data_IF_280679588673
#
_entry.id   IF_280679588673
#
_cell.length_a   1.000
_cell.length_b   1.000
_cell.length_c   1.000
_cell.angle_alpha   90.00
_cell.angle_beta   90.00
_cell.angle_gamma   90.00
#
_symmetry.space_group_name_H-M   'P 1'
#
loop_
_entity.id
_entity.type
_entity.pdbx_description
1 polymer ?
#
# COMPACT_ATOMS: atom_id res chain seq x y z
N UNK A 1 -7.02 -18.66 13.14
CA UNK A 1 -6.17 -19.31 12.95
C UNK A 1 -5.42 -19.39 11.51
N UNK A 2 -4.01 -19.43 11.08
CA UNK A 2 -3.39 -19.23 9.88
C UNK A 2 -2.46 -20.17 9.64
N UNK A 3 -2.79 -20.49 8.35
CA UNK A 3 -2.20 -21.69 7.55
C UNK A 3 -1.34 -21.13 6.40
N UNK A 4 0.01 -21.74 6.62
CA UNK A 4 0.73 -21.04 5.24
C UNK A 4 1.06 -22.58 5.03
N UNK A 5 0.69 -23.02 3.48
CA UNK A 5 1.02 -23.82 2.84
C UNK A 5 2.22 -24.03 1.49
N UNK A 6 3.20 -24.17 2.17
CA UNK A 6 4.50 -23.78 1.09
C UNK A 6 4.80 -25.37 0.26
N UNK A 7 4.27 -25.40 -0.73
CA UNK A 7 4.30 -26.56 -1.36
C UNK A 7 5.69 -26.32 -2.59
N UNK A 8 6.68 -26.58 -1.97
CA UNK A 8 7.90 -26.78 -2.73
C UNK A 8 8.35 -28.29 -3.76
N UNK A 9 8.30 -27.86 -4.80
CA UNK A 9 8.66 -29.18 -5.62
C UNK A 9 10.39 -29.36 -5.69
N UNK A 10 10.53 -30.20 -5.02
CA UNK A 10 12.05 -30.60 -5.10
C UNK A 10 12.03 -31.72 -5.52
N UNK A 11 12.80 -31.75 -6.47
CA UNK A 11 13.69 -33.03 -7.49
C UNK A 11 15.24 -33.25 -6.58
N UNK A 12 14.66 -34.72 -6.16
CA UNK A 12 16.02 -35.22 -5.38
C UNK A 12 17.04 -35.65 -6.65
N UNK A 13 18.04 -34.85 -6.48
CA UNK A 13 19.36 -35.32 -7.11
C UNK A 13 20.50 -35.20 -5.84
N UNK A 14 20.64 -36.75 -5.96
CA UNK A 14 21.76 -36.84 -5.34
C UNK A 14 23.35 -35.60 -4.51
N UNK A 15 23.42 -35.36 -3.37
CA UNK A 15 24.47 -34.33 -3.05
C UNK A 15 25.96 -34.51 -3.82
N UNK A 16 25.83 -33.80 -4.64
CA UNK A 16 27.48 -33.61 -5.26
C UNK A 16 27.92 -32.45 -4.47
N UNK A 17 28.70 -32.35 -3.53
CA UNK A 17 29.56 -31.25 -3.38
C UNK A 17 29.76 -29.94 -3.79
N UNK A 18 29.02 -29.33 -4.09
CA UNK A 18 29.20 -27.87 -4.97
C UNK A 18 30.15 -27.07 -4.19
N UNK A 19 31.47 -26.91 -4.44
CA UNK A 19 31.99 -25.53 -3.78
C UNK A 19 30.90 -24.38 -4.12
N UNK A 20 30.42 -23.69 -2.98
CA UNK A 20 29.23 -22.49 -2.60
C UNK A 20 30.11 -21.66 -3.88
N UNK A 21 29.68 -21.11 -4.95
CA UNK A 21 30.06 -19.83 -5.33
C UNK A 21 30.48 -18.65 -4.40
N UNK A 22 31.15 -17.56 -4.15
CA UNK A 22 31.20 -17.19 -3.67
C UNK A 22 29.60 -16.34 -3.09
N UNK A 23 28.85 -16.62 -1.76
CA UNK A 23 28.13 -15.82 -1.54
C UNK A 23 28.19 -14.17 -1.33
N UNK A 24 28.06 -13.87 -2.98
CA UNK A 24 27.77 -12.30 -2.64
C UNK A 24 26.82 -11.85 -1.84
N UNK A 25 26.75 -11.78 -0.62
CA UNK A 25 25.90 -10.83 0.08
C UNK A 25 25.70 -9.95 -0.63
N UNK A 26 24.34 -9.60 -1.35
CA UNK A 26 23.84 -8.87 -2.05
C UNK A 26 22.96 -8.01 -0.38
N UNK A 27 24.07 -7.49 0.10
CA UNK A 27 23.19 -6.43 1.53
C UNK A 27 22.38 -5.16 0.15
N UNK A 28 21.24 -5.88 0.77
CA UNK A 28 20.26 -4.66 -0.37
C UNK A 28 20.84 -3.34 -0.30
N UNK A 29 21.09 -2.81 -1.18
CA UNK A 29 21.49 -1.50 -0.90
C UNK A 29 21.03 -0.26 -0.49
N UNK A 30 19.57 -0.61 -0.27
CA UNK A 30 18.39 -0.20 1.02
C UNK A 30 19.38 -0.85 2.62
N UNK A 31 19.73 -1.90 2.94
CA UNK A 31 20.29 -1.60 4.01
C UNK A 31 21.88 -1.14 4.19
N UNK A 32 22.87 -0.78 2.77
CA UNK A 32 23.52 -0.13 3.40
C UNK A 32 23.15 0.98 3.41
N UNK A 33 21.90 1.46 3.05
CA UNK A 33 21.45 3.18 2.95
C UNK A 33 21.30 3.29 4.23
N UNK A 34 20.65 2.37 4.84
CA UNK A 34 20.07 2.43 6.49
C UNK A 34 21.35 2.49 7.61
N UNK A 35 22.38 1.86 6.73
CA UNK A 35 23.55 1.96 7.83
C UNK A 35 23.89 3.32 7.43
N UNK A 36 24.37 3.95 6.59
CA UNK A 36 25.07 5.16 5.83
C UNK A 36 24.05 6.35 6.24
N UNK A 37 22.70 6.11 6.16
CA UNK A 37 22.23 7.24 6.20
C UNK A 37 21.94 7.86 8.00
N UNK A 38 21.79 9.05 8.35
CA UNK A 38 22.17 10.03 9.22
C UNK A 38 20.40 9.72 9.21
N UNK A 39 19.21 9.24 8.70
CA UNK A 39 18.16 8.92 8.82
C UNK A 39 18.12 7.61 9.15
N UNK A 40 16.87 7.16 10.57
CA UNK A 40 16.67 6.26 11.33
C UNK A 40 15.64 5.46 10.18
N UNK A 41 16.64 4.99 9.68
CA UNK A 41 15.95 3.53 8.37
C UNK A 41 15.69 2.37 9.57
N UNK A 42 14.32 1.78 9.63
CA UNK A 42 13.70 0.60 9.99
C UNK A 42 13.54 -0.43 8.96
N UNK A 43 14.13 -1.49 8.80
CA UNK A 43 14.21 -2.42 7.67
C UNK A 43 12.88 -3.32 8.24
N UNK A 44 11.99 -3.48 7.96
CA UNK A 44 11.06 -4.91 8.59
C UNK A 44 11.14 -5.70 7.14
N UNK A 45 11.15 -6.94 7.45
CA UNK A 45 11.45 -8.06 6.52
C UNK A 45 10.08 -8.90 6.32
N UNK A 46 10.00 -9.32 5.23
CA UNK A 46 9.05 -9.84 5.04
C UNK A 46 8.04 -11.20 5.98
N UNK A 47 9.68 -11.78 6.58
CA UNK A 47 8.93 -12.52 7.85
C UNK A 47 8.25 -11.92 8.88
N UNK A 48 8.69 -10.69 9.49
CA UNK A 48 8.34 -9.85 10.60
C UNK A 48 6.67 -9.91 10.47
N UNK A 49 6.50 -9.35 8.98
CA UNK A 49 5.32 -8.89 8.12
C UNK A 49 3.81 -10.06 8.10
N UNK A 50 4.78 -11.68 7.63
CA UNK A 50 4.02 -12.39 8.30
C UNK A 50 3.60 -12.88 9.66
N UNK A 51 4.67 -12.80 10.32
CA UNK A 51 4.37 -13.46 11.50
C UNK A 51 3.56 -12.04 12.43
N UNK A 52 3.42 -10.97 12.21
CA UNK A 52 2.16 -9.97 12.48
C UNK A 52 1.25 -9.75 11.89
N UNK A 53 0.88 -10.39 10.43
CA UNK A 53 -0.23 -10.57 9.71
C UNK A 53 -1.42 -10.87 9.97
N UNK A 54 -2.45 -9.38 9.94
CA UNK A 54 -3.74 -9.83 10.62
C UNK A 54 -4.54 -9.71 8.81
N UNK A 55 -4.32 -9.26 7.87
CA UNK A 55 -4.79 -8.90 6.82
C UNK A 55 -5.09 -7.73 6.50
N UNK A 56 -4.39 -7.15 6.92
CA UNK A 56 -4.07 -5.98 7.11
C UNK A 56 -2.87 -5.36 6.97
N UNK A 57 -2.17 -4.19 6.18
CA UNK A 57 -0.69 -4.07 6.34
C UNK A 57 -0.52 -3.27 7.39
N UNK A 58 -1.33 -2.26 7.71
CA UNK A 58 -0.71 -1.21 8.45
C UNK A 58 -1.16 -1.74 10.03
N UNK A 59 -1.65 -2.60 10.06
CA UNK A 59 -1.86 -3.69 11.41
C UNK A 59 -0.46 -4.19 11.98
N UNK A 60 -0.22 -4.89 10.66
CA UNK A 60 1.76 -5.31 10.94
C UNK A 60 2.68 -4.50 11.19
N UNK A 61 2.39 -3.12 11.24
CA UNK A 61 3.48 -2.16 10.93
C UNK A 61 3.47 -1.43 12.60
N UNK A 62 2.04 -1.67 12.93
CA UNK A 62 2.29 -1.26 14.49
C UNK A 62 2.94 -1.55 14.95
N UNK A 63 3.58 -3.03 14.81
CA UNK A 63 4.53 -3.51 15.70
C UNK A 63 5.86 -2.62 16.16
N UNK A 64 6.05 -1.75 15.17
CA UNK A 64 7.47 -0.86 14.84
C UNK A 64 7.58 0.31 15.71
N UNK A 65 8.24 0.31 16.00
CA UNK A 65 8.25 1.56 17.57
C UNK A 65 7.97 3.41 16.87
N UNK A 66 7.02 3.84 16.56
CA UNK A 66 7.03 5.35 16.39
C UNK A 66 5.65 4.84 15.35
N UNK A 67 5.37 3.56 14.51
CA UNK A 67 4.43 3.66 13.68
C UNK A 67 2.96 3.21 14.54
N UNK A 68 2.54 3.99 13.84
CA UNK A 68 0.82 3.23 14.03
C UNK A 68 -0.26 3.52 13.18
N UNK A 69 -1.07 2.52 13.09
CA UNK A 69 -2.34 2.86 12.00
C UNK A 69 -3.20 3.98 12.36
N UNK A 70 -3.72 4.36 11.60
CA UNK A 70 -5.00 5.15 11.96
C UNK A 70 -6.51 4.31 11.40
N UNK A 71 -6.41 3.74 12.02
CA UNK A 71 -7.92 2.65 11.53
C UNK A 71 -9.05 2.89 11.64
N UNK A 72 -9.86 3.03 10.45
CA UNK A 72 -11.53 3.07 10.84
C UNK A 72 -12.14 1.88 10.25
N UNK A 73 -12.34 0.83 11.38
CA UNK A 73 -12.96 -0.79 10.86
C UNK A 73 -11.65 -1.16 10.21
N UNK A 74 -12.58 -2.43 9.80
CA UNK A 74 -11.56 -3.23 8.83
C UNK A 74 -11.20 -3.08 7.58
N UNK A 75 -11.94 -2.10 6.99
CA UNK A 75 -11.44 -2.09 5.53
C UNK A 75 -10.22 -0.11 5.19
N UNK A 76 -10.37 0.45 6.39
CA UNK A 76 -9.56 1.84 6.15
C UNK A 76 -8.48 1.79 7.54
N UNK A 77 -7.21 1.78 6.46
CA UNK A 77 -6.20 1.95 7.75
C UNK A 77 -5.11 2.65 6.72
N UNK A 78 -4.23 3.58 7.08
CA UNK A 78 -3.39 4.72 6.86
C UNK A 78 -2.12 5.06 8.09
N UNK A 79 -1.05 5.02 7.40
CA UNK A 79 0.19 5.16 8.50
C UNK A 79 0.01 6.85 8.97
N UNK A 80 0.73 6.39 10.01
CA UNK A 80 1.16 7.42 11.49
C UNK A 80 2.64 7.08 11.68
N UNK A 81 3.52 8.18 11.50
CA UNK A 81 4.61 8.26 12.06
C UNK A 81 5.03 9.16 13.19
N UNK A 82 5.52 9.02 14.12
CA UNK A 82 5.42 10.03 15.30
C UNK A 82 4.18 10.95 15.40
N UNK A 83 3.46 10.46 15.52
CA UNK A 83 1.84 11.65 15.11
C UNK A 83 1.57 12.16 13.99
N UNK A 84 1.96 12.04 12.90
CA UNK A 84 2.21 12.76 11.74
C UNK A 84 1.69 11.38 10.45
N UNK A 85 0.43 12.21 10.16
CA UNK A 85 -0.13 11.11 8.96
C UNK A 85 -0.66 12.08 8.04
N UNK A 86 -1.86 11.25 6.63
CA UNK A 86 -2.21 12.16 5.94
C UNK A 86 -1.18 12.34 5.02
N UNK A 87 -1.42 13.52 4.45
CA UNK A 87 -0.12 13.70 3.12
C UNK A 87 0.76 14.02 3.61
N UNK A 88 1.18 13.76 5.12
CA UNK A 88 2.71 13.78 5.85
C UNK A 88 3.61 12.78 5.59
N UNK A 89 2.84 11.52 4.99
CA UNK A 89 3.65 9.94 5.28
C UNK A 89 3.35 9.62 3.95
N UNK A 90 4.74 10.00 3.01
CA UNK A 90 5.05 9.29 1.52
C UNK A 90 4.76 7.58 1.68
N UNK A 91 3.79 6.76 0.67
CA UNK A 91 4.44 5.46 0.77
C UNK A 91 4.46 5.27 -0.67
N UNK A 92 5.80 4.18 -0.71
CA UNK A 92 6.22 3.90 -2.19
C UNK A 92 5.86 2.54 -2.08
N UNK A 93 5.93 2.45 -3.61
CA UNK A 93 5.53 0.66 -4.36
C UNK A 93 6.47 0.68 -5.55
N UNK A 94 7.00 0.11 -5.29
CA UNK A 94 8.59 -0.15 -6.10
C UNK A 94 9.17 0.98 -6.40
N UNK A 95 9.36 1.72 -6.19
CA UNK A 95 10.34 3.19 -5.98
C UNK A 95 9.05 4.29 -6.57
N UNK A 96 7.68 3.90 -6.70
CA UNK A 96 6.93 4.82 -7.28
C UNK A 96 6.14 5.16 -5.97
N UNK A 97 6.02 6.55 -5.87
CA UNK A 97 4.93 6.69 -5.14
C UNK A 97 3.48 6.59 -5.25
N UNK A 98 2.72 6.36 -4.25
CA UNK A 98 1.40 5.78 -4.34
C UNK A 98 0.75 6.75 -3.84
N UNK A 99 0.10 7.60 -5.09
CA UNK A 99 -1.19 8.40 -5.22
C UNK A 99 -2.60 7.63 -5.08
N UNK A 100 -3.15 8.04 -3.92
CA UNK A 100 -4.47 7.34 -3.59
C UNK A 100 -5.23 8.92 -3.09
N UNK A 101 -6.47 8.57 -2.87
CA UNK A 101 -7.16 10.21 -2.40
C UNK A 101 -7.23 10.35 -1.22
N UNK A 102 -6.14 10.58 -0.58
CA UNK A 102 -5.53 10.23 0.85
C UNK A 102 -5.51 11.10 1.93
N UNK A 103 -6.43 12.39 1.72
CA UNK A 103 -6.82 13.33 2.63
C UNK A 103 -8.18 13.17 3.79
N UNK A 104 -8.51 12.22 3.49
CA UNK A 104 -10.01 11.91 4.36
C UNK A 104 -9.28 11.03 5.18
N UNK A 105 -9.93 10.63 7.12
CA UNK A 105 -9.49 9.74 7.70
C UNK A 105 -10.27 8.50 7.02
N UNK A 106 -11.47 8.46 6.60
CA UNK A 106 -11.88 7.60 5.75
C UNK A 106 -10.77 6.66 4.35
N UNK A 107 -10.03 7.38 3.75
CA UNK A 107 -9.52 6.88 2.91
C UNK A 107 -8.24 5.83 2.94
N UNK A 108 -8.38 4.68 2.93
CA UNK A 108 -7.28 3.94 3.48
C UNK A 108 -6.14 3.86 2.19
N UNK A 109 -4.88 2.91 2.59
CA UNK A 109 -4.22 2.50 1.57
C UNK A 109 -4.79 1.34 0.70
N UNK A 110 -4.46 1.55 -0.58
CA UNK A 110 -4.65 0.57 -1.84
C UNK A 110 -3.54 -0.38 -1.78
N UNK A 111 -3.57 -1.16 -0.63
CA UNK A 111 -1.99 -2.04 -0.97
C UNK A 111 -2.22 -3.93 -0.91
N UNK A 112 -2.33 -4.18 -1.89
CA UNK A 112 -2.20 -5.78 -1.29
C UNK A 112 -1.67 -6.43 -0.06
N UNK A 113 -2.30 -6.59 0.62
CA UNK A 113 -1.44 -6.96 2.22
C UNK A 113 -0.70 -7.90 2.25
N UNK A 114 -1.15 -9.30 1.23
CA UNK A 114 -0.29 -10.50 1.02
C UNK A 114 0.94 -10.61 0.11
N UNK A 115 0.95 -9.34 -0.68
CA UNK A 115 2.33 -9.03 -2.00
C UNK A 115 3.11 -8.02 -1.57
N UNK A 116 3.31 -7.64 0.27
CA UNK A 116 4.30 -7.27 0.31
C UNK A 116 5.78 -8.06 0.61
N UNK A 117 6.64 -7.73 -0.11
CA UNK A 117 8.53 -8.05 0.16
C UNK A 117 8.77 -7.67 1.03
N UNK A 118 9.56 -6.44 1.46
CA UNK A 118 9.92 -5.74 2.69
C UNK A 118 9.26 -4.53 2.35
N UNK A 119 9.81 -4.02 3.34
CA UNK A 119 9.47 -2.65 4.01
C UNK A 119 10.66 -1.66 4.51
N UNK A 120 10.82 -0.64 3.94
CA UNK A 120 11.70 0.56 4.53
C UNK A 120 10.96 1.69 5.22
N UNK A 121 11.03 1.70 6.71
CA UNK A 121 10.78 3.07 7.28
C UNK A 121 11.54 3.97 7.57
N UNK A 122 11.72 4.98 6.86
CA UNK A 122 12.31 6.50 7.23
C UNK A 122 11.63 6.79 8.22
N UNK A 123 12.02 7.65 9.27
CA UNK A 123 11.30 7.86 10.12
C UNK A 123 12.14 9.63 10.29
N UNK A 124 11.70 10.81 9.95
CA UNK A 124 11.88 12.24 10.39
C UNK A 124 11.99 12.97 8.57
N UNK A 125 12.65 14.09 8.40
CA UNK A 125 12.81 14.93 7.46
C UNK A 125 13.25 13.83 6.22
N UNK A 126 13.21 13.07 5.50
CA UNK A 126 13.21 12.35 4.65
C UNK A 126 12.61 12.86 3.19
N UNK A 127 11.97 14.04 3.46
CA UNK A 127 11.17 14.88 2.45
C UNK A 127 12.05 15.50 1.43
N UNK A 128 13.51 15.90 1.53
CA UNK A 128 14.46 16.14 0.57
C UNK A 128 14.49 15.16 -0.71
N UNK A 129 14.44 13.98 -0.40
CA UNK A 129 14.66 12.93 -1.67
C UNK A 129 13.38 12.24 -1.84
N UNK A 130 12.01 12.79 -1.28
CA UNK A 130 10.79 12.23 -1.69
C UNK A 130 10.02 12.69 -1.54
N UNK A 131 9.98 14.15 -1.60
CA UNK A 131 9.09 15.80 -1.95
C UNK A 131 8.48 16.00 -0.61
N UNK A 132 7.22 16.74 -0.87
CA UNK A 132 7.04 17.63 0.45
C UNK A 132 6.13 16.48 1.25
N UNK A 133 5.15 15.66 0.84
CA UNK A 133 4.54 14.80 1.71
C UNK A 133 5.31 13.72 2.42
N UNK A 134 7.15 13.94 2.48
CA UNK A 134 7.27 12.95 3.67
C UNK A 134 7.67 13.83 4.67
N UNK A 135 7.61 14.55 5.22
CA UNK A 135 7.57 15.57 6.01
C UNK A 135 7.88 14.57 7.14
N UNK A 136 6.62 13.73 7.74
CA UNK A 136 6.67 12.72 8.73
C UNK A 136 7.56 11.38 8.62
N UNK A 137 7.86 11.39 7.57
CA UNK A 137 8.56 9.85 6.75
C UNK A 137 8.12 9.50 5.73
N UNK A 138 8.63 8.25 5.42
CA UNK A 138 8.54 7.21 4.33
C UNK A 138 8.06 5.93 5.11
N UNK A 139 7.07 5.18 4.41
CA UNK A 139 7.15 3.92 3.43
C UNK A 139 7.51 3.06 2.47
N UNK A 140 8.33 2.71 2.27
CA UNK A 140 8.93 2.13 0.80
C UNK A 140 8.99 0.74 1.09
N UNK A 141 7.77 0.37 0.41
CA UNK A 141 7.37 -1.57 0.16
C UNK A 141 8.93 -1.45 -1.59
N UNK A 142 8.98 -2.73 -0.51
CA UNK A 142 10.09 -3.33 -2.03
C UNK A 142 9.66 -4.74 -2.31
N UNK A 143 9.87 -4.78 -3.71
CA UNK A 143 9.96 -5.89 -4.39
C UNK A 143 9.69 -7.21 -3.48
N UNK A 144 9.14 -8.39 -4.07
CA UNK A 144 9.29 -9.75 -3.12
C UNK A 144 10.64 -10.15 -3.77
N UNK A 145 11.01 -10.89 -2.37
CA UNK A 145 12.39 -11.76 -2.58
C UNK A 145 12.38 -12.41 -3.87
N UNK A 146 13.29 -12.98 -4.28
CA UNK A 146 13.22 -13.41 -5.69
C UNK A 146 14.46 -14.58 -5.34
N UNK A 147 13.91 -15.72 -5.67
CA UNK A 147 14.91 -17.28 -5.26
C UNK A 147 16.40 -16.93 -6.31
N UNK A 148 17.49 -17.43 -5.24
CA UNK A 148 18.63 -17.24 -5.98
C UNK A 148 18.52 -18.55 -7.03
N UNK A 149 17.76 -19.75 -7.10
CA UNK A 149 17.89 -20.99 -8.05
C UNK A 149 17.22 -20.66 -8.51
N UNK A 150 17.36 -21.57 -9.72
CA UNK A 150 15.83 -21.66 -10.74
C UNK A 150 14.80 -22.39 -10.54
N UNK A 151 14.01 -22.32 -10.35
CA UNK A 151 12.42 -23.07 -9.48
C UNK A 151 11.04 -22.43 -10.20
N UNK A 152 10.32 -23.42 -9.97
CA UNK A 152 8.99 -23.07 -9.68
C UNK A 152 8.25 -23.37 -8.58
N UNK A 153 8.03 -22.17 -8.56
CA UNK A 153 7.42 -22.29 -6.78
C UNK A 153 5.86 -21.31 -6.60
N UNK A 154 5.45 -21.96 -4.98
CA UNK A 154 3.44 -21.21 -5.16
C UNK A 154 4.01 -20.84 -3.73
N UNK A 155 3.02 -20.34 -3.63
CA UNK A 155 2.67 -19.88 -1.85
C UNK A 155 1.02 -19.67 -2.06
N UNK A 156 0.36 -20.23 -1.14
CA UNK A 156 -0.69 -20.43 -0.25
C UNK A 156 -1.34 -19.72 1.41
N UNK A 157 -2.07 -18.86 1.14
CA UNK A 157 -1.94 -18.00 2.36
C UNK A 157 -3.43 -18.37 3.02
N UNK A 158 -3.94 -18.44 3.98
CA UNK A 158 -5.34 -18.84 4.29
C UNK A 158 -5.64 -17.92 5.46
N UNK A 159 -6.65 -16.77 5.93
CA UNK A 159 -6.73 -16.40 6.93
C UNK A 159 -8.49 -16.13 7.18
N UNK A 160 -8.43 -16.55 9.05
CA UNK A 160 -9.61 -16.27 9.60
C UNK A 160 -9.78 -16.08 10.16
N UNK A 161 -10.61 -14.95 11.12
CA UNK A 161 -10.73 -13.80 11.61
C UNK A 161 -12.57 -13.87 12.74
N UNK A 162 -12.43 -14.56 13.60
CA UNK A 162 -13.43 -14.60 14.34
C UNK A 162 -14.28 -13.68 14.66
N UNK A 163 -13.22 -12.13 15.40
CA UNK A 163 -13.93 -10.97 15.42
C UNK A 163 -15.43 -9.90 14.63
N UNK A 164 -14.62 -10.60 13.26
CA UNK A 164 -15.60 -9.84 12.10
C UNK A 164 -16.46 -10.94 11.15
N UNK A 165 -15.56 -12.25 11.41
CA UNK A 165 -16.27 -13.19 10.52
C UNK A 165 -14.98 -13.21 9.58
N UNK A 166 -13.67 -12.73 9.28
CA UNK A 166 -13.13 -12.29 7.94
C UNK A 166 -12.78 -13.85 7.52
N UNK A 167 -13.04 -14.00 6.29
CA UNK A 167 -12.37 -14.77 5.43
C UNK A 167 -11.21 -14.25 4.26
N UNK A 168 -10.07 -15.01 4.12
CA UNK A 168 -9.13 -14.37 3.31
C UNK A 168 -8.43 -15.38 3.14
N UNK A 169 -7.92 -14.92 1.48
CA UNK A 169 -6.82 -15.95 0.67
C UNK A 169 -6.00 -15.43 -0.08
N UNK A 170 -4.86 -15.61 -0.69
CA UNK A 170 -4.19 -15.75 -1.65
C UNK A 170 -3.69 -17.27 -1.60
N UNK A 171 -3.57 -16.52 -3.40
CA UNK A 171 -3.01 -17.81 -4.24
C UNK A 171 -1.23 -16.88 -4.97
N UNK A 172 0.26 -17.61 -4.92
CA UNK A 172 0.78 -16.89 -5.76
C UNK A 172 1.87 -17.88 -6.27
N UNK A 173 2.02 -18.16 -7.51
CA UNK A 173 2.72 -18.58 -8.56
C UNK A 173 4.06 -17.72 -9.14
N UNK A 174 5.14 -18.12 -9.00
CA UNK A 174 6.44 -17.83 -9.17
C UNK A 174 7.22 -18.26 -9.79
N UNK A 175 8.08 -18.14 -10.82
CA UNK A 175 8.72 -19.06 -12.08
C UNK A 175 10.41 -17.78 -11.87
N UNK A 176 11.39 -18.42 -11.43
CA UNK A 176 13.02 -18.39 -11.15
C UNK A 176 13.46 -19.32 -12.77
N UNK A 177 14.19 -18.56 -13.64
CA UNK A 177 14.86 -19.33 -14.79
C UNK A 177 15.86 -18.19 -15.48
N UNK A 178 17.28 -18.84 -15.18
CA UNK A 178 18.07 -17.84 -15.25
C UNK A 178 18.18 -16.32 -15.08
N UNK A 179 18.22 -15.25 -15.69
CA UNK A 179 18.04 -14.18 -15.95
C UNK A 179 16.40 -13.31 -15.34
N UNK A 180 15.14 -14.34 -15.52
CA UNK A 180 14.30 -13.88 -15.42
C UNK A 180 13.67 -14.35 -14.18
N UNK A 181 12.65 -14.09 -13.72
CA UNK A 181 11.97 -14.27 -12.82
C UNK A 181 10.74 -13.29 -12.93
N UNK A 182 9.24 -14.17 -13.03
CA UNK A 182 8.31 -13.67 -12.82
C UNK A 182 6.99 -14.52 -12.01
N UNK A 183 6.27 -13.29 -11.02
CA UNK A 183 4.89 -13.62 -10.03
C UNK A 183 3.57 -13.26 -10.61
N UNK A 184 3.06 -14.27 -9.90
CA UNK A 184 1.36 -13.93 -10.27
C UNK A 184 1.26 -13.83 -9.24
N UNK A 185 0.27 -12.76 -8.00
CA UNK A 185 -0.44 -13.23 -7.10
C UNK A 185 -2.30 -12.52 -7.34
N UNK A 186 -3.14 -13.98 -6.90
CA UNK A 186 -4.08 -13.14 -6.38
C UNK A 186 -4.77 -13.23 -5.12
N UNK A 187 -5.33 -12.36 -4.66
CA UNK A 187 -5.90 -12.26 -3.21
C UNK A 187 -6.92 -11.91 -3.08
N UNK A 188 -7.99 -12.32 -2.38
CA UNK A 188 -9.27 -11.69 -1.93
C UNK A 188 -9.81 -12.06 -0.37
N UNK A 189 -10.32 -11.26 0.04
CA UNK A 189 -10.77 -10.70 1.36
C UNK A 189 -12.03 -10.85 1.97
N UNK A 190 -13.01 -11.15 2.35
CA UNK A 190 -14.59 -10.89 2.95
C UNK A 190 -14.58 -10.87 4.14
N UNK A 191 -14.98 -9.39 4.90
CA UNK A 191 -15.28 -9.63 6.25
C UNK A 191 -16.70 -8.84 6.41
N UNK A 192 -16.83 -8.94 7.34
CA UNK A 192 -18.38 -8.79 8.23
C UNK A 192 -18.14 -7.33 9.22
N UNK A 193 -19.44 -7.18 9.34
CA UNK A 193 -19.52 -6.48 10.58
C UNK A 193 -18.47 -6.12 11.62
N UNK A 194 -17.77 -5.39 11.91
CA UNK A 194 -16.93 -5.52 13.69
C UNK A 194 -17.87 -5.34 14.28
N UNK A 195 -17.21 -5.71 15.65
CA UNK A 195 -17.80 -6.35 17.17
C UNK A 195 -17.02 -4.73 17.85
N UNK A 196 -17.55 -4.08 18.40
CA UNK A 196 -17.06 -3.28 19.77
C UNK A 196 -18.09 -3.88 21.40
N UNK A 197 -16.96 -3.39 22.15
CA UNK A 197 -16.94 -4.03 23.66
C UNK A 197 -18.60 -2.61 23.65
N UNK A 198 -19.52 -2.50 23.17
CA UNK A 198 -20.58 -1.76 23.88
C UNK A 198 -21.83 -2.04 22.95
N UNK A 199 -22.80 -1.28 23.97
CA UNK A 199 -24.19 -1.99 23.25
C UNK A 199 -24.83 -0.41 22.57
N UNK A 200 -24.19 0.79 22.92
CA UNK A 200 -24.67 1.76 22.67
C UNK A 200 -23.20 2.74 22.68
N UNK A 201 -23.57 3.87 21.47
CA UNK A 201 -22.43 4.72 21.18
C UNK A 201 -22.97 5.91 21.08
N UNK A 202 -22.11 7.44 21.43
CA UNK A 202 -22.86 8.66 21.32
C UNK A 202 -22.25 9.59 19.94
N UNK A 203 -23.40 9.51 19.22
CA UNK A 203 -22.37 10.91 18.14
C UNK A 203 -23.63 12.03 18.03
N UNK A 204 -23.11 12.49 18.16
CA UNK A 204 -23.55 14.19 18.22
C UNK A 204 -24.45 14.06 19.43
N UNK A 205 -23.96 13.70 20.89
CA UNK A 205 -25.03 13.98 22.21
C UNK A 205 -26.36 12.71 21.77
N UNK A 206 -26.14 12.19 20.75
CA UNK A 206 -27.76 10.84 20.67
C UNK A 206 -26.70 9.62 20.75
N UNK A 207 -27.23 8.56 21.97
CA UNK A 207 -27.26 7.59 22.22
C UNK A 207 -27.71 6.73 21.20
N UNK A 208 -26.95 6.32 20.35
CA UNK A 208 -26.81 5.01 19.09
C UNK A 208 -27.51 3.66 19.73
N UNK A 209 -28.18 2.84 19.42
CA UNK A 209 -27.90 1.57 20.11
C UNK A 209 -26.83 0.58 18.99
N UNK A 210 -26.53 -0.03 19.22
CA UNK A 210 -25.27 -1.16 18.61
C UNK A 210 -26.22 -2.93 18.60
N UNK A 211 -26.84 -3.17 18.15
CA UNK A 211 -27.33 -4.59 18.16
C UNK A 211 -26.34 -6.02 17.60
N UNK A 212 -26.25 -6.64 18.94
CA UNK A 212 -25.51 -7.58 18.96
C UNK A 212 -23.82 -7.00 19.18
N UNK A 213 -23.30 -5.86 19.50
CA UNK A 213 -22.56 -5.54 19.71
C UNK A 213 -21.39 -5.08 18.12
N UNK A 214 -22.57 -5.16 17.56
CA UNK A 214 -21.50 -5.06 15.70
C UNK A 214 -22.09 -3.70 15.31
N UNK A 215 -21.26 -3.03 14.85
CA UNK A 215 -21.58 -2.01 14.11
C UNK A 215 -21.91 -2.26 12.45
N UNK A 216 -23.23 -2.23 12.28
CA UNK A 216 -24.35 -2.55 10.75
C UNK A 216 -23.10 -1.73 9.80
N UNK A 217 -22.82 -2.34 8.39
CA UNK A 217 -22.35 -2.17 7.67
C UNK A 217 -21.58 -1.30 7.68
N UNK A 218 -20.73 -1.99 8.44
CA UNK A 218 -19.34 -2.42 8.33
C UNK A 218 -18.23 -3.42 7.88
N UNK A 219 -18.79 -3.75 6.80
CA UNK A 219 -18.79 -5.11 5.98
C UNK A 219 -17.72 -4.80 4.87
N UNK A 220 -16.82 -5.46 4.26
CA UNK A 220 -16.46 -5.03 3.09
C UNK A 220 -15.80 -6.79 2.22
N UNK A 221 -15.23 -6.04 1.00
CA UNK A 221 -14.89 -7.23 -0.13
C UNK A 221 -13.42 -6.37 -0.06
N UNK A 222 -12.25 -7.08 -0.62
CA UNK A 222 -10.80 -6.47 -1.47
C UNK A 222 -10.69 -7.75 -2.25
N UNK A 223 -10.38 -7.17 -3.51
CA UNK A 223 -9.80 -8.38 -4.28
C UNK A 223 -8.62 -7.84 -5.17
N UNK A 224 -7.53 -8.53 -5.19
CA UNK A 224 -6.30 -8.14 -5.88
C UNK A 224 -5.44 -8.59 -6.26
N UNK A 225 -5.24 -8.28 -7.68
CA UNK A 225 -4.44 -9.33 -8.54
C UNK A 225 -2.98 -8.42 -8.99
N UNK A 226 -1.65 -9.17 -8.87
CA UNK A 226 -0.32 -8.33 -8.98
C UNK A 226 -0.09 -9.48 -9.99
N UNK A 227 1.05 -8.43 -10.88
CA UNK A 227 2.26 -9.39 -11.70
C UNK A 227 3.62 -8.74 -11.23
N UNK A 228 4.33 -8.86 -11.27
CA UNK A 228 5.79 -8.84 -11.25
C UNK A 228 6.65 -9.58 -11.94
N UNK A 229 7.43 -8.51 -12.49
CA UNK A 229 8.90 -9.48 -13.96
C UNK A 229 9.68 -8.82 -13.39
N UNK A 230 10.74 -9.55 -13.05
CA UNK A 230 12.28 -8.95 -13.42
C UNK A 230 13.07 -9.15 -14.27
N UNK A 231 14.12 -8.61 -14.86
CA UNK A 231 15.14 -9.36 -15.76
C UNK A 231 16.09 -9.07 -14.84
N UNK A 232 17.20 -9.76 -14.75
CA UNK A 232 18.61 -9.27 -13.88
C UNK A 232 19.76 -9.91 -14.81
N UNK A 233 20.81 -9.48 -15.37
CA UNK A 233 22.03 -9.94 -16.19
C UNK A 233 22.89 -9.11 -15.95
N UNK A 234 24.31 -9.55 -15.05
CA UNK A 234 25.45 -8.95 -14.77
C UNK A 234 25.26 -7.46 -14.27
N UNK A 235 24.89 -6.44 -14.99
CA UNK A 235 25.35 -4.94 -14.76
C UNK A 235 23.40 -4.17 -14.68
N UNK A 236 22.90 -5.08 -15.57
CA UNK A 236 21.55 -4.54 -15.75
C UNK A 236 20.65 -5.14 -14.99
N UNK A 237 19.55 -4.42 -14.38
CA UNK A 237 18.27 -5.02 -13.89
C UNK A 237 16.93 -4.07 -14.32
N UNK A 238 16.09 -5.07 -14.61
CA UNK A 238 14.76 -4.29 -15.62
C UNK A 238 13.85 -5.08 -14.58
N UNK A 239 12.58 -3.94 -13.70
CA UNK A 239 11.68 -4.56 -13.05
C UNK A 239 10.39 -4.00 -13.47
N UNK A 240 9.58 -4.83 -13.88
CA UNK A 240 8.33 -4.46 -14.62
C UNK A 240 6.69 -5.03 -13.65
N UNK A 241 6.09 -3.73 -12.76
CA UNK A 241 4.85 -4.30 -11.81
C UNK A 241 3.71 -3.86 -12.80
N UNK A 242 2.90 -4.82 -12.78
CA UNK A 242 1.30 -4.38 -12.98
C UNK A 242 0.61 -4.93 -11.66
N UNK A 243 -0.45 -4.01 -10.83
CA UNK A 243 -1.25 -4.47 -9.96
C UNK A 243 -2.53 -3.66 -10.03
N UNK A 244 -3.70 -4.47 -9.64
CA UNK A 244 -4.90 -4.02 -9.58
C UNK A 244 -5.29 -4.16 -8.02
N UNK A 245 -5.38 -3.19 -7.29
CA UNK A 245 -6.78 -3.44 -6.10
C UNK A 245 -8.07 -3.18 -5.72
N UNK A 246 -9.00 -4.02 -5.73
CA UNK A 246 -10.33 -3.37 -6.01
C UNK A 246 -10.71 -3.48 -3.97
N UNK A 247 -11.15 -2.78 -3.53
CA UNK A 247 -12.29 -2.37 -2.36
C UNK A 247 -13.49 -2.05 -2.69
N UNK A 248 -14.39 -2.28 -1.72
CA UNK A 248 -15.70 -1.98 -1.53
C UNK A 248 -16.03 -2.65 0.33
N UNK A 249 -16.28 -0.98 0.37
CA UNK A 249 -16.65 -0.90 2.25
C UNK A 249 -17.50 -0.01 2.72
N UNK A 250 -18.55 -0.53 3.03
CA UNK A 250 -19.62 0.26 3.79
C UNK A 250 -19.28 0.75 5.12
N UNK A 251 -19.22 1.57 5.38
CA UNK A 251 -19.42 2.71 6.46
C UNK A 251 -20.66 2.88 7.53
N UNK A 252 -20.93 2.83 8.87
CA UNK A 252 -21.38 2.74 9.81
C UNK A 252 -22.38 3.99 10.21
N UNK A 253 -23.87 3.83 9.18
CA UNK A 253 -24.74 4.81 8.71
C UNK A 253 -25.25 5.50 10.08
N UNK A 254 -25.17 5.26 11.15
CA UNK A 254 -25.21 5.81 12.41
C UNK A 254 -24.49 7.09 12.31
N UNK A 255 -23.14 6.82 12.25
CA UNK A 255 -22.56 8.58 11.97
C UNK A 255 -22.03 8.90 11.07
N UNK A 256 -22.97 9.11 9.85
CA UNK A 256 -22.87 8.92 8.97
C UNK A 256 -24.25 10.67 8.54
N UNK A 257 -24.00 11.68 8.77
CA UNK A 257 -24.58 12.70 8.66
C UNK A 257 -25.83 13.16 10.17
N UNK A 258 -26.60 13.26 9.93
CA UNK A 258 -27.68 13.25 11.17
C UNK A 258 -27.91 12.03 11.57
N UNK A 259 -27.82 11.61 12.69
CA UNK A 259 -27.72 10.55 13.87
C UNK A 259 -29.23 9.97 13.58
N UNK A 260 -29.47 9.21 13.28
CA UNK A 260 -30.97 8.05 12.39
C UNK A 260 -30.94 6.81 13.27
N UNK A 261 -31.52 6.32 14.09
CA UNK A 261 -31.41 4.96 14.85
C UNK A 261 -32.11 4.11 13.88
N UNK A 262 -33.15 4.34 13.28
CA UNK A 262 -33.72 3.51 12.12
C UNK A 262 -32.84 2.87 10.89
N UNK A 263 -31.39 3.63 10.74
CA UNK A 263 -30.99 3.07 9.83
C UNK A 263 -29.60 1.91 10.72
N UNK A 264 -29.63 1.81 12.12
CA UNK A 264 -28.86 1.11 12.42
C UNK A 264 -29.50 -0.39 13.00
N UNK A 265 -30.88 -0.47 12.61
CA UNK A 265 -31.26 -1.71 13.23
C UNK A 265 -30.56 -3.11 12.62
N UNK A 266 -30.88 -4.29 13.04
CA UNK A 266 -30.24 -5.19 12.81
C UNK A 266 -30.99 -5.68 11.47
N UNK A 267 -30.71 -5.93 10.67
CA UNK A 267 -31.30 -7.11 9.20
C UNK A 267 -30.50 -8.50 9.41
N UNK A 268 -30.24 -8.98 10.44
CA UNK A 268 -29.57 -10.25 10.14
C UNK A 268 -28.83 -10.80 9.49
N UNK A 269 -27.82 -9.92 8.46
CA UNK A 269 -26.68 -9.81 7.75
C UNK A 269 -25.79 -9.07 8.04
N UNK A 270 -24.56 -9.65 8.75
CA UNK A 270 -23.44 -8.99 8.94
C UNK A 270 -22.66 -8.83 7.84
N UNK A 271 -22.97 -9.45 6.47
CA UNK A 271 -22.09 -9.15 5.68
C UNK A 271 -22.49 -8.56 4.06
N UNK A 272 -23.91 -7.79 4.42
CA UNK A 272 -24.02 -7.08 3.05
C UNK A 272 -23.55 -5.46 3.35
N UNK A 273 -23.44 -4.67 2.24
CA UNK A 273 -22.89 -3.48 2.10
C UNK A 273 -23.97 -2.82 1.72
N UNK A 274 -24.37 -1.94 2.29
CA UNK A 274 -25.47 -1.14 1.79
C UNK A 274 -24.89 0.67 1.92
N UNK A 275 -25.85 1.71 1.48
CA UNK A 275 -25.67 3.24 2.14
C UNK A 275 -25.10 3.40 3.27
N UNK A 276 -24.32 4.42 3.86
CA UNK A 276 -23.12 5.08 2.61
C UNK A 276 -21.93 3.81 2.59
N UNK A 277 -21.51 3.42 1.41
CA UNK A 277 -19.87 3.02 1.33
C UNK A 277 -19.11 3.40 0.55
N UNK A 278 -17.87 3.08 0.33
CA UNK A 278 -16.58 3.36 -0.57
C UNK A 278 -16.82 2.24 -1.38
N UNK A 279 -16.35 2.70 -2.49
CA UNK A 279 -15.60 1.59 -3.79
C UNK A 279 -14.38 2.14 -4.44
N UNK A 280 -13.21 1.68 -4.72
CA UNK A 280 -12.18 1.91 -5.14
C UNK A 280 -11.60 1.14 -5.89
N UNK A 281 -11.39 1.95 -7.22
CA UNK A 281 -10.49 0.78 -7.90
C UNK A 281 -9.04 1.36 -8.16
N UNK A 282 -7.76 0.19 -8.01
CA UNK A 282 -6.64 1.29 -8.06
C UNK A 282 -5.85 0.25 -9.08
N UNK A 283 -5.40 0.94 -9.95
CA UNK A 283 -4.60 0.14 -11.07
C UNK A 283 -2.96 0.62 -11.35
N UNK A 284 -2.07 0.15 -11.20
CA UNK A 284 -0.84 0.78 -10.95
C UNK A 284 0.30 0.03 -12.19
N UNK A 285 0.90 0.71 -12.77
CA UNK A 285 2.24 0.11 -13.66
C UNK A 285 2.72 0.66 -13.73
N UNK A 286 4.23 -0.20 -13.26
CA UNK A 286 5.50 0.51 -12.89
C UNK A 286 6.16 0.05 -13.81
N UNK A 287 7.43 0.52 -13.70
CA UNK A 287 8.96 -0.08 -14.41
C UNK A 287 9.85 0.41 -13.43
N UNK A 288 11.19 -0.08 -13.14
CA UNK A 288 12.18 0.38 -12.58
C UNK A 288 13.23 -0.24 -13.61
N UNK A 289 14.14 0.38 -13.66
CA UNK A 289 15.39 0.11 -14.96
C UNK A 289 16.64 0.35 -14.37
N UNK A 290 17.55 -0.30 -14.05
CA UNK A 290 18.93 0.46 -13.56
C UNK A 290 19.75 -0.37 -14.38
N UNK A 291 21.16 0.06 -14.18
CA UNK A 291 22.38 0.08 -14.85
C UNK A 291 23.58 0.48 -14.16
N UNK A 292 24.50 -0.92 -13.74
CA UNK A 292 25.43 -0.47 -12.76
C UNK A 292 26.83 -0.37 -13.35
N UNK A 293 27.83 0.79 -13.35
CA UNK A 293 28.78 0.83 -14.01
C UNK A 293 29.47 0.38 -12.19
N UNK A 294 31.22 0.66 -12.82
CA UNK A 294 32.12 0.28 -11.27
C UNK A 294 31.69 1.18 -10.09
N UNK A 295 31.95 2.47 -10.81
CA UNK A 295 31.56 4.18 -10.33
C UNK A 295 30.26 4.95 -10.58
N UNK A 296 29.86 4.63 -10.98
CA UNK A 296 28.17 4.76 -11.62
C UNK A 296 26.82 4.21 -11.62
N UNK A 297 25.99 4.29 -11.13
CA UNK A 297 24.48 3.61 -10.70
C UNK A 297 23.71 4.52 -11.48
N UNK A 298 23.19 4.64 -12.73
CA UNK A 298 21.79 4.87 -13.29
C UNK A 298 21.19 4.32 -12.95
N UNK A 299 19.78 5.13 -12.60
CA UNK A 299 18.35 3.93 -12.31
C UNK A 299 17.32 5.31 -12.81
N UNK A 300 15.91 4.70 -13.44
CA UNK A 300 14.50 5.20 -13.45
C UNK A 300 13.66 4.43 -13.71
N UNK A 301 12.88 5.20 -13.00
CA UNK A 301 11.64 4.76 -12.41
C UNK A 301 10.23 5.60 -13.47
N UNK A 302 9.31 4.70 -13.75
CA UNK A 302 8.38 4.98 -14.76
C UNK A 302 7.17 4.63 -14.18
N UNK A 303 5.99 5.19 -14.03
CA UNK A 303 4.80 4.64 -13.42
C UNK A 303 3.46 5.34 -13.74
N UNK A 304 2.17 4.63 -14.08
CA UNK A 304 1.18 5.09 -14.38
C UNK A 304 0.07 4.33 -13.35
N UNK A 305 -0.72 5.52 -12.94
CA UNK A 305 -1.88 4.92 -12.01
C UNK A 305 -2.95 5.65 -12.11
N UNK A 306 -4.00 5.02 -11.82
CA UNK A 306 -5.25 5.10 -11.91
C UNK A 306 -6.52 4.81 -11.08
N UNK A 307 -7.20 5.78 -10.37
CA UNK A 307 -7.36 5.87 -8.41
C UNK A 307 -9.00 5.89 -8.79
N UNK A 308 -9.20 4.92 -9.46
CA UNK A 308 -10.95 5.40 -9.38
C UNK A 308 -11.64 5.52 -8.09
N UNK A 309 -12.27 6.05 -7.32
CA UNK A 309 -12.89 6.05 -6.32
C UNK A 309 -14.47 6.54 -5.96
N UNK A 310 -15.31 5.78 -5.19
CA UNK A 310 -16.56 6.52 -5.27
C UNK A 310 -17.20 6.12 -3.96
N UNK A 311 -17.83 7.42 -3.51
CA UNK A 311 -18.69 7.46 -2.56
C UNK A 311 -20.02 7.25 -2.35
N UNK A 312 -20.82 6.61 -1.63
CA UNK A 312 -22.57 6.13 -2.19
C UNK A 312 -22.75 6.26 -0.90
N UNK A 313 -23.99 7.59 -1.17
CA UNK A 313 -24.69 7.50 0.40
C UNK A 313 -26.15 8.04 -0.41
N UNK A 314 -27.16 7.67 0.76
CA UNK A 314 -28.36 8.36 0.31
C UNK A 314 -28.42 9.66 0.17
N UNK A 315 -28.78 10.08 -1.00
CA UNK A 315 -29.00 11.71 -0.84
C UNK A 315 -29.47 12.51 0.07
N UNK A 316 -28.40 13.61 0.31
CA UNK A 316 -28.85 14.36 0.76
C UNK A 316 -28.68 15.86 0.55
N UNK A 317 -28.90 16.59 0.91
CA UNK A 317 -28.56 18.46 0.86
C UNK A 317 -28.07 19.41 1.57
N UNK A 318 -27.20 19.99 1.85
CA UNK A 318 -26.68 20.89 2.40
C UNK A 318 -27.07 22.24 2.49
N UNK A 319 -27.72 22.09 0.91
CA UNK A 319 -28.34 23.81 0.16
C UNK A 319 -29.69 23.34 0.53
N UNK A 320 -30.62 24.04 1.07
CA UNK A 320 -32.08 23.68 0.72
C UNK A 320 -33.00 23.44 -0.50
N UNK A 321 -32.50 24.14 -1.17
CA UNK A 321 -33.34 23.76 -2.42
C UNK A 321 -32.29 22.97 -3.84
N UNK A 322 -31.30 22.05 -3.44
CA UNK A 322 -30.26 21.28 -4.65
C UNK A 322 -31.44 19.64 -4.75
N UNK A 323 -31.75 19.94 -6.15
CA UNK A 323 -32.88 18.72 -6.45
C UNK A 323 -31.95 17.08 -6.44
N UNK A 324 -31.67 16.18 -6.22
CA UNK A 324 -31.56 15.27 -6.62
C UNK A 324 -30.68 14.89 -7.87
N UNK A 325 -29.97 14.24 -8.44
CA UNK A 325 -29.20 14.14 -9.99
C UNK A 325 -30.35 12.98 -10.01
N UNK A 326 -30.91 13.32 -11.25
CA UNK A 326 -31.80 12.32 -12.53
C UNK A 326 -30.69 11.00 -12.47
N UNK A 327 -29.43 10.92 -12.58
CA UNK A 327 -28.73 9.64 -12.67
C UNK A 327 -27.71 9.56 -11.42
N UNK A 328 -27.79 7.87 -10.81
CA UNK A 328 -27.30 7.89 -9.67
C UNK A 328 -27.32 8.98 -8.52
N UNK A 329 -28.66 9.27 -8.07
CA UNK A 329 -29.11 10.09 -6.75
C UNK A 329 -28.33 9.84 -5.88
N UNK A 330 -27.56 8.68 -5.35
CA UNK A 330 -27.33 8.24 -3.79
C UNK A 330 -25.33 8.36 -4.30
N UNK A 331 -24.81 8.73 -5.56
CA UNK A 331 -23.70 8.84 -5.74
C UNK A 331 -22.96 10.48 -5.26
N UNK A 332 -22.37 10.36 -4.20
CA UNK A 332 -22.00 11.43 -3.11
C UNK A 332 -21.09 12.02 -3.84
N UNK A 333 -19.88 11.30 -4.64
CA UNK A 333 -18.30 11.78 -4.93
C UNK A 333 -18.22 10.78 -5.74
N UNK A 334 -17.35 10.67 -6.50
CA UNK A 334 -16.58 10.12 -7.77
C UNK A 334 -15.22 11.39 -8.18
N UNK A 335 -14.03 10.31 -8.15
CA UNK A 335 -12.97 11.06 -8.07
C UNK A 335 -12.13 9.91 -9.06
N UNK A 336 -11.41 10.41 -10.40
CA UNK A 336 -10.76 9.42 -11.09
C UNK A 336 -8.91 10.79 -11.71
N UNK A 337 -8.58 9.54 -10.48
CA UNK A 337 -7.46 10.76 -10.65
C UNK A 337 -6.28 9.52 -11.52
N UNK A 338 -5.58 10.12 -12.68
CA UNK A 338 -4.69 9.48 -13.14
C UNK A 338 -3.31 10.20 -12.95
N UNK A 339 -2.15 9.57 -12.59
CA UNK A 339 -0.79 10.17 -12.36
C UNK A 339 0.36 9.71 -13.05
N UNK A 340 0.90 9.77 -13.81
CA UNK A 340 2.29 9.59 -14.40
C UNK A 340 3.34 9.75 -13.80
N UNK A 341 4.35 9.20 -13.08
CA UNK A 341 5.38 9.37 -12.78
C UNK A 341 6.96 9.24 -13.29
N UNK A 342 7.63 10.03 -13.13
CA UNK A 342 9.10 9.83 -13.84
C UNK A 342 10.05 9.99 -13.15
N UNK A 343 11.45 9.55 -12.78
CA UNK A 343 12.15 9.55 -12.04
C UNK A 343 13.30 9.31 -13.03
N UNK A 344 14.89 9.58 -12.88
CA UNK A 344 15.99 9.55 -13.08
C UNK A 344 16.59 9.94 -12.01
N UNK A 345 17.93 9.04 -11.71
CA UNK A 345 18.79 8.95 -10.68
C UNK A 345 20.27 8.66 -11.03
N UNK A 346 21.10 9.55 -10.87
CA UNK A 346 22.28 9.02 -10.98
C UNK A 346 23.56 8.88 -10.12
N UNK A 347 24.10 8.03 -9.49
CA UNK A 347 24.51 7.74 -8.34
C UNK A 347 26.10 7.53 -8.57
N UNK A 348 27.18 8.68 -8.15
CA UNK A 348 28.19 8.46 -8.48
C UNK A 348 29.25 8.21 -7.24
N UNK A 349 29.54 7.14 -7.41
CA UNK A 349 30.56 5.98 -6.21
C UNK A 349 31.85 7.08 -6.15
N UNK A 350 32.45 8.09 -5.44
CA UNK A 350 33.36 8.27 -5.27
C UNK A 350 34.91 7.91 -5.01
N UNK A 351 35.33 8.57 -4.33
CA UNK A 351 36.48 7.88 -2.83
C UNK A 351 35.80 7.07 -1.88
N UNK A 352 36.25 6.03 -1.37
CA UNK A 352 35.53 5.51 0.06
C UNK A 352 35.05 5.86 0.59
N UNK A 353 35.04 7.43 0.36
CA UNK A 353 34.53 8.73 1.58
C UNK A 353 33.38 9.37 1.06
N UNK A 354 32.90 9.54 -0.58
CA UNK A 354 31.88 10.21 -0.55
C UNK A 354 31.46 9.65 -1.62
N UNK A 355 29.96 9.79 -1.70
CA UNK A 355 28.90 9.40 -2.86
C UNK A 355 28.10 10.50 -2.96
N UNK A 356 27.62 10.52 -4.18
CA UNK A 356 26.77 11.89 -4.63
C UNK A 356 25.69 11.14 -5.80
N UNK A 357 24.47 11.68 -4.99
CA UNK A 357 23.16 11.07 -5.88
C UNK A 357 22.90 12.96 -6.35
N UNK A 358 22.35 12.38 -7.45
CA UNK A 358 21.80 13.41 -8.86
C UNK A 358 20.46 13.30 -9.75
N UNK A 359 19.52 13.37 -9.38
CA UNK A 359 18.18 13.10 -9.97
C UNK A 359 17.33 14.38 -10.04
N UNK A 360 16.18 13.88 -11.09
CA UNK A 360 15.30 13.94 -11.47
C UNK A 360 14.14 13.33 -10.65
N UNK A 361 12.93 14.08 -10.25
CA UNK A 361 11.45 13.06 -10.34
C UNK A 361 10.26 14.07 -10.50
N UNK A 362 9.25 13.72 -11.29
CA UNK A 362 8.56 14.73 -11.92
C UNK A 362 7.06 13.66 -12.15
N UNK A 363 5.71 14.37 -11.39
CA UNK A 363 4.87 14.12 -11.65
C UNK A 363 3.98 14.15 -12.17
N UNK A 364 3.17 14.36 -13.30
CA UNK A 364 1.66 14.63 -13.42
C UNK A 364 0.41 14.04 -13.01
N UNK A 365 -0.38 15.00 -12.37
CA UNK A 365 -2.06 14.58 -12.25
C UNK A 365 -3.20 15.12 -12.74
N UNK A 366 -3.81 14.43 -13.20
CA UNK A 366 -5.38 14.45 -13.64
C UNK A 366 -6.43 13.88 -12.39
N UNK A 367 -7.53 14.88 -11.94
CA UNK A 367 -8.22 14.51 -11.15
C UNK A 367 -9.54 15.01 -11.72
N UNK A 368 -10.28 14.07 -12.05
CA UNK A 368 -12.01 14.09 -12.88
C UNK A 368 -13.09 13.86 -11.50
N UNK A 369 -13.62 15.04 -11.42
CA UNK A 369 -14.31 14.67 -10.16
C UNK A 369 -15.89 15.24 -10.37
N UNK A 370 -16.83 14.18 -9.86
CA UNK A 370 -18.36 13.99 -10.28
C UNK A 370 -19.01 13.50 -8.90
N UNK A 371 -20.32 13.96 -8.98
CA UNK A 371 -21.45 13.32 -7.73
C UNK A 371 -21.70 14.77 -7.41
N UNK A 372 -22.78 14.48 -6.60
CA UNK A 372 -23.58 15.73 -6.26
C UNK A 372 -23.19 16.91 -5.09
N UNK A 373 -22.56 15.74 -3.79
CA UNK A 373 -21.67 16.79 -2.81
C UNK A 373 -20.01 17.28 -3.74
N UNK A 374 -19.68 18.73 -3.22
CA UNK A 374 -18.76 19.22 -3.67
C UNK A 374 -17.30 19.13 -2.34
N UNK A 375 -16.19 18.50 -2.68
CA UNK A 375 -15.23 18.64 -1.92
C UNK A 375 -14.08 19.14 -2.50
N UNK A 376 -13.89 19.09 -3.72
CA UNK A 376 -12.83 19.69 -3.94
C UNK A 376 -12.75 19.86 -5.60
N UNK A 377 -12.05 20.97 -6.32
CA UNK A 377 -12.37 21.26 -7.77
C UNK A 377 -11.56 19.89 -8.38
N UNK A 378 -11.95 19.91 -9.95
CA UNK A 378 -11.50 19.16 -10.88
C UNK A 378 -9.78 20.13 -10.96
N UNK A 379 -8.45 19.32 -10.63
CA UNK A 379 -7.17 19.74 -11.21
C UNK A 379 -6.29 18.94 -11.76
N UNK A 380 -5.53 19.64 -12.74
CA UNK A 380 -4.31 19.20 -13.03
C UNK A 380 -3.04 19.53 -12.31
N UNK A 381 -2.05 18.78 -11.71
CA UNK A 381 -0.73 18.67 -11.01
C UNK A 381 0.24 18.70 -11.52
N UNK A 382 1.58 19.38 -11.82
CA UNK A 382 2.71 19.16 -12.17
C UNK A 382 3.59 19.66 -11.11
N UNK A 383 4.42 18.30 -10.58
CA UNK A 383 5.76 18.65 -9.54
C UNK A 383 6.99 17.86 -9.72
N UNK A 384 7.44 19.01 -10.08
CA UNK A 384 9.10 18.89 -10.37
C UNK A 384 10.07 18.60 -9.41
N UNK A 385 10.90 17.52 -9.47
CA UNK A 385 11.98 17.74 -7.89
C UNK A 385 13.12 17.45 -8.44
N UNK A 386 13.98 18.27 -7.81
CA UNK A 386 15.46 18.20 -8.47
C UNK A 386 16.25 17.60 -7.01
N UNK A 387 16.65 16.75 -6.97
CA UNK A 387 17.08 15.89 -6.21
C UNK A 387 19.15 15.90 -6.56
N UNK A 388 19.50 16.96 -5.52
CA UNK A 388 21.34 16.63 -5.12
C UNK A 388 21.82 16.43 -3.51
N UNK A 389 22.25 15.55 -3.33
CA UNK A 389 22.79 14.95 -2.21
C UNK A 389 24.00 14.03 -2.27
N UNK A 390 24.98 15.17 -1.31
CA UNK A 390 26.27 14.50 -1.21
C UNK A 390 25.95 13.95 0.00
N UNK A 391 26.79 12.67 -0.01
CA UNK A 391 26.75 11.76 1.40
C UNK A 391 28.01 11.04 1.42
N UNK A 392 28.60 11.18 3.03
CA UNK A 392 29.92 11.41 3.00
C UNK A 392 29.43 10.04 3.91
N UNK A 393 30.60 8.99 3.48
CA UNK A 393 29.94 7.74 4.36
C UNK A 393 30.97 7.49 5.32
N UNK A 394 30.07 7.61 6.65
CA UNK A 394 30.70 7.38 8.05
C UNK A 394 31.70 6.44 8.14
N UNK A 395 33.31 6.37 8.29
CA UNK A 395 34.11 5.34 8.67
C UNK A 395 33.59 4.99 9.62
N UNK A 396 33.07 3.82 10.20
CA UNK A 396 33.21 2.75 11.05
C UNK A 396 34.48 2.58 11.49
N UNK A 397 34.65 3.52 12.58
CA UNK A 397 35.93 2.63 13.15
C UNK A 397 35.69 1.54 14.10
#
# INVERSE_FOLDING_TARGET
LFVTLSVHAQKSDSIKSMLLPDVVVTESYQQRQAKKSALTVEVVEQEFLRKHFTGNFMQAMENIPGVQAMDIGSGFSKPMIRGMGFNRIAVLENGIKQEGQQWGADHGLELDAFNIGAVNVLKGPSSLLYGSDAMGGVIDITPPLIPSVDMLFGDVTLLGKSVNGTLAGSLMLGLKKNAWYAQIRYSEQHFGDYRIPADTIVYLTQKMPVYGRKLKNTAGIERNIGLFVQYQRKRYRADYSVSNVYQKTGFFPGAHGVPDASRVEDDGNSRNIELPYSKVNHLKVTTHQQYAWEKLILSGDLGFQNNHREEWSAFHTHYGSQPAPEKNPDKELAFDLNTYSASVKARIIGSSSWEHTLGWDGQHQQNDISGYSFLLPEYHRLSLIHISEPTRLALIS
#
